data_IF_664721535883
#
_entry.id   IF_664721535883
#
_cell.length_a   1.000
_cell.length_b   1.000
_cell.length_c   1.000
_cell.angle_alpha   90.00
_cell.angle_beta   90.00
_cell.angle_gamma   90.00
#
_symmetry.space_group_name_H-M   'P 1'
#
loop_
_entity.id
_entity.type
_entity.pdbx_description
1 polymer ?
#
# COMPACT_ATOMS: atom_id res chain seq x y z
N UNK A 1 -10.63 0.42 5.86
CA UNK A 1 -9.91 1.12 6.84
C UNK A 1 -9.43 2.02 5.90
N UNK A 2 -9.30 3.39 6.13
CA UNK A 2 -8.25 4.63 5.63
C UNK A 2 -7.51 5.10 6.56
N UNK A 3 -5.98 5.40 5.49
CA UNK A 3 -5.12 6.25 6.27
C UNK A 3 -4.83 7.00 5.46
N UNK A 4 -4.22 8.39 5.76
CA UNK A 4 -3.63 9.78 5.26
C UNK A 4 -2.10 9.49 5.38
N UNK A 5 -1.31 9.59 4.45
CA UNK A 5 -0.03 9.75 4.22
C UNK A 5 0.73 10.22 3.30
N UNK A 6 1.25 11.23 3.56
CA UNK A 6 2.17 12.79 2.06
C UNK A 6 2.88 11.53 1.00
N UNK A 7 3.41 10.34 1.26
CA UNK A 7 3.85 9.48 0.43
C UNK A 7 2.94 8.27 0.43
N UNK A 8 1.99 8.57 0.50
CA UNK A 8 0.25 7.60 0.07
C UNK A 8 0.62 7.10 -1.60
N UNK A 9 0.99 7.38 -2.26
CA UNK A 9 1.26 6.85 -3.78
C UNK A 9 2.60 5.61 -3.65
N UNK A 10 3.25 6.38 -2.87
CA UNK A 10 4.70 5.26 -3.35
C UNK A 10 4.25 4.69 -2.30
N UNK A 11 3.78 4.32 -0.82
CA UNK A 11 3.61 3.13 -0.15
C UNK A 11 2.62 2.43 -0.72
N UNK A 12 1.59 2.63 -1.11
CA UNK A 12 0.75 2.03 -2.33
C UNK A 12 1.46 0.58 -3.18
N UNK A 13 2.03 1.69 -3.71
CA UNK A 13 3.07 0.95 -5.17
C UNK A 13 4.05 -0.13 -4.61
N UNK A 14 5.12 0.59 -3.02
CA UNK A 14 5.75 -0.61 -2.90
C UNK A 14 4.98 -1.97 -2.01
N UNK A 15 3.96 -1.58 -1.20
CA UNK A 15 2.80 -2.68 -1.16
C UNK A 15 2.55 -3.46 -1.89
N UNK A 16 1.96 -3.27 -3.29
CA UNK A 16 1.85 -3.91 -4.69
C UNK A 16 3.18 -4.91 -4.77
N UNK A 17 4.56 -4.50 -4.51
CA UNK A 17 5.53 -4.87 -4.97
C UNK A 17 5.74 -6.40 -3.83
N UNK A 18 5.27 -6.57 -2.44
CA UNK A 18 4.82 -7.42 -1.55
C UNK A 18 3.31 -8.02 -1.84
N UNK A 19 2.83 -7.57 -3.18
CA UNK A 19 1.55 -8.50 -3.26
C UNK A 19 0.49 -8.03 -2.21
N UNK A 20 0.65 -6.79 -1.32
CA UNK A 20 -0.53 -6.41 -0.84
C UNK A 20 -1.18 -5.41 -1.37
N UNK A 21 -2.86 -5.80 -2.07
CA UNK A 21 -3.22 -4.60 -2.57
C UNK A 21 -3.90 -3.13 -2.18
N UNK A 22 -3.74 -1.90 -1.95
CA UNK A 22 -4.21 -0.75 -1.50
C UNK A 22 -4.58 0.01 -2.44
N UNK A 23 -5.29 1.31 -2.47
CA UNK A 23 -6.26 1.40 -2.96
C UNK A 23 -5.88 2.82 -2.83
N UNK A 24 -5.12 3.92 -3.43
CA UNK A 24 -4.82 5.64 -2.93
C UNK A 24 -5.68 6.00 -3.81
N UNK A 25 -5.82 6.76 -3.29
CA UNK A 25 -6.72 8.28 -3.30
C UNK A 25 -6.07 9.50 -3.28
N UNK A 26 -6.12 10.41 -4.02
CA UNK A 26 -5.74 11.88 -4.12
C UNK A 26 -6.62 12.89 -2.93
N UNK A 27 -5.65 13.32 -2.62
CA UNK A 27 -4.39 13.62 -2.14
C UNK A 27 -3.57 12.28 -1.59
N UNK A 28 -3.82 12.02 -0.50
CA UNK A 28 -2.91 11.35 0.42
C UNK A 28 -3.72 10.14 1.09
N UNK A 29 -4.37 9.70 0.64
CA UNK A 29 -5.52 8.75 1.35
C UNK A 29 -4.77 7.32 0.54
N UNK A 30 -4.86 6.28 1.74
CA UNK A 30 -4.61 4.66 1.22
C UNK A 30 -5.25 3.92 2.21
N UNK A 31 -6.11 3.18 1.06
CA UNK A 31 -7.46 2.37 1.91
C UNK A 31 -7.42 0.61 1.42
N UNK A 32 -7.50 0.66 2.62
CA UNK A 32 -7.22 -1.34 2.95
C UNK A 32 -8.73 -1.68 2.70
N UNK A 33 -9.41 -2.38 1.91
CA UNK A 33 -10.41 -3.35 1.59
C UNK A 33 -10.85 -4.17 2.46
N UNK A 34 -11.65 -4.91 3.34
CA UNK A 34 -11.48 -6.21 3.78
C UNK A 34 -13.09 -6.50 3.75
N UNK A 35 -13.08 -7.39 2.93
CA UNK A 35 -13.83 -8.50 2.73
C UNK A 35 -14.47 -9.53 3.21
N UNK A 36 -15.35 -9.62 3.71
CA UNK A 36 -15.22 -11.08 5.36
C UNK A 36 -15.23 -12.14 4.77
N UNK A 37 -15.92 -12.43 3.74
CA UNK A 37 -15.91 -13.97 3.02
C UNK A 37 -15.41 -14.40 2.65
N UNK A 38 -13.77 -13.88 2.84
CA UNK A 38 -12.41 -14.37 1.97
C UNK A 38 -11.29 -14.14 2.53
N UNK A 39 -11.04 -13.30 3.78
CA UNK A 39 -10.27 -12.74 4.00
C UNK A 39 -9.93 -13.53 5.20
N UNK A 40 -8.85 -14.14 5.51
CA UNK A 40 -8.40 -15.06 7.15
C UNK A 40 -7.24 -14.37 7.76
N UNK A 41 -7.69 -14.01 8.98
CA UNK A 41 -6.38 -13.44 9.69
C UNK A 41 -5.42 -12.84 9.90
N UNK A 42 -5.01 -14.64 8.74
CA UNK A 42 -3.36 -15.00 8.74
C UNK A 42 -3.22 -13.75 7.56
N UNK A 43 -4.11 -13.45 6.46
CA UNK A 43 -3.92 -12.87 5.36
C UNK A 43 -3.46 -11.16 5.78
N UNK A 44 -4.18 -10.78 6.84
CA UNK A 44 -4.48 -9.24 7.64
C UNK A 44 -3.22 -9.10 8.39
N UNK A 45 -2.69 -10.27 9.18
CA UNK A 45 -1.37 -10.07 9.58
C UNK A 45 0.12 -10.04 8.97
N UNK A 46 -0.10 -10.87 7.65
CA UNK A 46 0.75 -10.99 6.30
C UNK A 46 0.63 -9.14 6.05
N UNK A 47 -0.03 -8.86 5.71
CA UNK A 47 -0.15 -7.35 5.30
C UNK A 47 0.13 -6.11 6.13
N UNK A 48 -0.09 -6.54 7.22
CA UNK A 48 0.41 -5.61 8.49
C UNK A 48 1.77 -5.65 8.53
N UNK A 49 2.62 -6.96 8.13
CA UNK A 49 4.17 -7.25 8.56
C UNK A 49 4.51 -6.62 7.13
N UNK A 50 3.51 -6.58 5.96
CA UNK A 50 5.06 -6.16 4.60
C UNK A 50 4.29 -4.64 4.99
N UNK A 51 3.30 -3.67 5.59
CA UNK A 51 3.48 -2.22 5.91
C UNK A 51 4.08 -1.84 7.04
N UNK A 52 4.92 -2.53 7.68
CA UNK A 52 6.00 -2.48 9.24
C UNK A 52 6.93 -2.28 8.01
N UNK A 53 7.53 -3.40 7.12
CA UNK A 53 8.69 -3.40 6.27
C UNK A 53 8.97 -2.48 5.70
N UNK A 54 7.96 -1.90 4.73
CA UNK A 54 8.08 -0.80 3.58
C UNK A 54 7.85 0.66 4.45
N UNK A 55 7.88 0.53 5.29
CA UNK A 55 7.83 1.89 6.01
C UNK A 55 9.28 1.99 6.68
N UNK A 56 9.54 0.86 7.59
CA UNK A 56 11.24 0.92 8.42
C UNK A 56 12.23 1.16 7.27
N UNK A 57 11.65 0.50 6.00
CA UNK A 57 13.42 0.28 5.39
C UNK A 57 13.25 1.64 4.25
N UNK A 58 11.55 2.67 4.29
CA UNK A 58 11.81 3.24 3.83
C UNK A 58 11.57 3.12 2.01
N UNK A 59 10.92 2.20 1.38
CA UNK A 59 10.87 1.36 0.44
C UNK A 59 10.36 2.44 -0.60
N UNK A 60 9.60 2.79 -0.33
CA UNK A 60 8.69 3.75 -0.67
C UNK A 60 9.03 4.98 -0.97
N UNK A 61 10.48 5.43 -0.90
CA UNK A 61 10.70 5.96 -1.48
C UNK A 61 11.72 6.30 -2.77
N UNK A 62 11.70 4.86 -3.28
CA UNK A 62 12.67 4.43 -4.24
C UNK A 62 11.60 5.59 -5.28
N UNK A 63 12.09 5.90 -6.11
CA UNK A 63 12.27 5.86 -7.76
C UNK A 63 10.90 5.61 -8.33
N UNK A 64 11.23 4.34 -8.15
CA UNK A 64 10.29 3.11 -9.26
C UNK A 64 8.60 2.98 -8.46
N UNK A 65 9.12 3.48 -7.36
CA UNK A 65 7.71 3.70 -6.59
C UNK A 65 6.98 4.95 -6.95
N UNK A 66 7.49 5.86 -6.76
CA UNK A 66 6.63 7.30 -7.69
C UNK A 66 6.29 7.80 -8.86
N UNK A 67 6.54 6.51 -10.08
CA UNK A 67 6.82 6.65 -10.81
C UNK A 67 5.16 6.59 -11.54
N UNK A 68 4.70 8.03 -12.05
CA UNK A 68 3.05 8.13 -12.13
C UNK A 68 3.07 7.29 -13.40
N UNK A 69 2.29 6.53 -13.89
CA UNK A 69 2.66 5.62 -15.31
C UNK A 69 1.25 6.53 -15.97
N UNK A 70 2.08 7.33 -17.06
CA UNK A 70 1.10 8.28 -18.19
C UNK A 70 0.09 7.30 -18.57
N UNK A 71 -1.20 7.28 -18.47
CA UNK A 71 -2.45 6.74 -19.36
C UNK A 71 -2.37 7.64 -20.58
N UNK A 72 -2.06 7.11 -21.72
CA UNK A 72 -2.26 7.93 -22.87
C UNK A 72 -3.51 7.24 -23.82
#
# INVERSE_FOLDING_TARGET
LAFSHKNGFGICQALAAKEVIADFRSPNLLRFGFSPLHLRFEDIWQSCTAVKEVLEEGMYLLPDFNKHLKVT
#
